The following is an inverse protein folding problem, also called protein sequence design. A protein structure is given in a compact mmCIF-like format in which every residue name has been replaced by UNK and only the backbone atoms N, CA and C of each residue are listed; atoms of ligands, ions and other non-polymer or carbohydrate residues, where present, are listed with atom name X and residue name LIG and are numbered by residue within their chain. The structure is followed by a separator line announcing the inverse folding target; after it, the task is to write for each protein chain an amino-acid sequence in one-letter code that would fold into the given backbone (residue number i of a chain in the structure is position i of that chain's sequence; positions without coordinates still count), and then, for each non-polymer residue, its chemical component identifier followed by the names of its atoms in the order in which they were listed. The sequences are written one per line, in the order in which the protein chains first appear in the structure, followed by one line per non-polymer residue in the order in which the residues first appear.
data_IF_585206750648
#
_entry.id   IF_585206750648
#
_cell.length_a   1.000
_cell.length_b   1.000
_cell.length_c   1.000
_cell.angle_alpha   90.00
_cell.angle_beta   90.00
_cell.angle_gamma   90.00
#
_symmetry.space_group_name_H-M   'P 1'
#
loop_
_entity.id
_entity.type
_entity.pdbx_description
1 polymer ?
#
# COMPACT_ATOMS: atom_id res chain seq x y z
N UNK A 1 -18.57 8.58 -46.11
CA UNK A 1 -18.24 8.40 -45.00
C UNK A 1 -19.98 8.86 -44.42
N UNK A 2 -20.76 7.66 -44.44
CA UNK A 2 -22.24 7.49 -43.33
C UNK A 2 -21.58 7.70 -42.07
N UNK A 3 -22.53 8.10 -41.01
CA UNK A 3 -21.76 8.17 -39.62
C UNK A 3 -22.40 6.54 -39.16
N UNK A 4 -21.18 6.53 -38.53
CA UNK A 4 -21.33 4.74 -38.26
C UNK A 4 -22.47 4.61 -36.64
N UNK A 5 -22.82 5.60 -36.57
CA UNK A 5 -24.32 5.72 -36.03
C UNK A 5 -25.65 5.53 -36.48
N UNK A 6 -25.61 5.50 -37.31
CA UNK A 6 -26.61 5.14 -38.34
C UNK A 6 -27.09 3.62 -38.90
N UNK A 7 -26.34 2.62 -38.23
CA UNK A 7 -26.30 1.46 -39.13
C UNK A 7 -27.63 0.41 -38.31
N UNK A 8 -27.71 0.47 -37.45
CA UNK A 8 -29.45 0.12 -36.34
C UNK A 8 -29.77 1.23 -35.74
N UNK A 9 -29.66 2.14 -36.60
CA UNK A 9 -30.91 3.26 -36.11
C UNK A 9 -32.37 3.00 -36.55
N UNK A 10 -33.32 2.75 -35.86
CA UNK A 10 -34.56 2.25 -35.90
C UNK A 10 -34.79 0.89 -36.04
N UNK A 11 -33.88 -0.15 -36.10
CA UNK A 11 -34.01 -1.64 -36.09
C UNK A 11 -34.49 -1.74 -34.69
N UNK A 12 -35.47 -2.63 -34.37
CA UNK A 12 -36.11 -3.47 -33.39
C UNK A 12 -34.95 -5.15 -33.41
N UNK A 13 -35.24 -5.29 -31.94
CA UNK A 13 -34.35 -6.15 -31.37
C UNK A 13 -34.75 -7.90 -32.21
N UNK A 14 -36.23 -7.54 -32.03
CA UNK A 14 -37.34 -8.76 -32.84
C UNK A 14 -36.92 -9.10 -34.02
N UNK A 15 -36.34 -8.04 -34.75
CA UNK A 15 -36.06 -8.29 -36.38
C UNK A 15 -34.37 -8.89 -36.02
N UNK A 16 -33.53 -9.39 -35.44
CA UNK A 16 -32.11 -9.76 -35.09
C UNK A 16 -32.40 -11.10 -33.68
N UNK A 17 -32.95 -11.22 -34.08
CA UNK A 17 -33.62 -12.77 -33.17
C UNK A 17 -32.43 -13.84 -34.03
N UNK A 18 -31.98 -14.62 -33.46
CA UNK A 18 -30.59 -15.72 -33.87
C UNK A 18 -29.42 -15.11 -34.50
N UNK A 19 -29.39 -13.97 -34.35
CA UNK A 19 -28.19 -12.63 -34.40
C UNK A 19 -27.69 -12.39 -33.53
N UNK A 20 -28.57 -12.47 -32.14
CA UNK A 20 -28.07 -11.89 -31.11
C UNK A 20 -26.72 -11.81 -30.38
N UNK A 21 -26.44 -13.56 -30.37
CA UNK A 21 -24.93 -13.59 -30.28
C UNK A 21 -23.98 -13.27 -31.38
N UNK A 22 -23.87 -13.23 -32.43
CA UNK A 22 -23.27 -12.15 -33.52
C UNK A 22 -22.94 -10.78 -33.24
N UNK A 23 -24.13 -10.23 -32.88
CA UNK A 23 -23.93 -9.21 -32.45
C UNK A 23 -23.15 -8.76 -31.31
N UNK A 24 -23.39 -9.48 -30.40
CA UNK A 24 -22.41 -9.51 -29.07
C UNK A 24 -21.11 -9.22 -29.46
N UNK A 25 -20.12 -9.49 -30.50
CA UNK A 25 -19.02 -9.87 -30.77
C UNK A 25 -18.66 -8.10 -32.00
N UNK A 26 -19.66 -7.67 -32.51
CA UNK A 26 -19.53 -6.66 -33.19
C UNK A 26 -19.34 -5.69 -32.34
N UNK A 27 -18.47 -4.52 -32.45
CA UNK A 27 -18.60 -3.25 -31.90
C UNK A 27 -19.50 -2.71 -31.66
N UNK A 28 -20.17 -2.08 -33.10
CA UNK A 28 -21.05 -1.81 -32.99
C UNK A 28 -22.46 -2.14 -32.74
N UNK A 29 -22.85 -4.23 -32.90
CA UNK A 29 -23.63 -4.55 -32.66
C UNK A 29 -24.03 -4.52 -31.16
N UNK A 30 -22.34 -4.90 -29.89
CA UNK A 30 -22.45 -4.73 -28.68
C UNK A 30 -22.90 -3.81 -27.74
N UNK A 31 -22.87 -2.12 -28.73
CA UNK A 31 -23.19 -1.16 -28.38
C UNK A 31 -24.40 -0.52 -28.43
N UNK A 32 -25.00 -1.45 -29.92
CA UNK A 32 -26.30 -1.70 -29.52
C UNK A 32 -27.65 -2.27 -28.75
N UNK A 33 -27.27 -3.26 -28.74
CA UNK A 33 -27.30 -4.58 -27.52
C UNK A 33 -27.25 -3.67 -25.99
N UNK A 34 -26.12 -3.52 -25.54
CA UNK A 34 -25.84 -2.11 -23.95
C UNK A 34 -27.26 -1.61 -24.25
N UNK A 35 -27.52 -0.53 -25.18
CA UNK A 35 -28.48 0.52 -25.00
C UNK A 35 -29.85 -0.17 -25.46
N UNK A 36 -30.23 -1.39 -25.71
CA UNK A 36 -31.29 -2.03 -25.99
C UNK A 36 -31.73 -2.93 -24.23
N UNK A 37 -30.91 -2.77 -23.20
CA UNK A 37 -31.23 -3.26 -21.93
C UNK A 37 -31.17 -1.79 -21.58
N UNK A 38 -30.34 -1.02 -21.54
CA UNK A 38 -30.79 0.30 -20.69
C UNK A 38 -32.17 1.32 -21.08
N UNK A 39 -32.78 0.48 -22.12
CA UNK A 39 -33.98 1.16 -22.28
C UNK A 39 -35.29 0.60 -21.20
N UNK A 40 -35.00 -0.93 -20.73
CA UNK A 40 -35.62 -1.55 -19.46
C UNK A 40 -36.87 -1.82 -20.51
N UNK A 41 -36.99 -2.76 -21.33
CA UNK A 41 -37.47 -3.03 -22.19
C UNK A 41 -37.76 -4.64 -21.68
N UNK A 42 -39.14 -5.82 -21.06
CA UNK A 42 -38.57 -6.27 -19.92
C UNK A 42 -38.43 -7.87 -21.55
N UNK A 43 -38.90 -7.42 -22.47
CA UNK A 43 -38.97 -8.45 -23.60
C UNK A 43 -37.81 -8.77 -24.48
N UNK A 44 -37.10 -7.52 -24.76
CA UNK A 44 -35.64 -6.90 -24.66
C UNK A 44 -34.73 -7.51 -23.75
N UNK A 45 -34.76 -7.68 -23.05
CA UNK A 45 -33.82 -8.36 -22.14
C UNK A 45 -34.39 -9.93 -22.21
N UNK A 46 -35.31 -10.25 -22.40
CA UNK A 46 -35.85 -11.83 -21.96
C UNK A 46 -34.69 -12.33 -23.36
N UNK A 47 -34.67 -11.63 -24.66
CA UNK A 47 -34.39 -12.14 -25.71
C UNK A 47 -32.95 -11.86 -25.82
N UNK A 48 -32.24 -10.54 -25.42
CA UNK A 48 -30.69 -10.69 -25.49
C UNK A 48 -30.20 -11.93 -24.11
N UNK A 49 -31.09 -11.96 -22.89
CA UNK A 49 -30.48 -13.20 -22.00
C UNK A 49 -30.56 -14.71 -22.33
N UNK A 50 -31.90 -14.55 -23.48
CA UNK A 50 -32.17 -16.54 -24.26
C UNK A 50 -30.63 -16.52 -25.14
N UNK A 51 -30.31 -15.46 -26.20
CA UNK A 51 -29.23 -15.70 -26.90
C UNK A 51 -27.78 -15.51 -25.85
N UNK A 52 -27.66 -14.60 -25.13
CA UNK A 52 -25.97 -14.82 -24.76
C UNK A 52 -26.15 -15.86 -23.35
N UNK A 53 -26.99 -16.13 -22.85
CA UNK A 53 -26.61 -17.23 -21.30
C UNK A 53 -25.99 -18.50 -21.72
N UNK A 54 -26.10 -18.97 -23.01
CA UNK A 54 -25.29 -20.29 -23.61
C UNK A 54 -23.72 -20.12 -24.29
N UNK A 55 -23.50 -18.80 -23.96
CA UNK A 55 -22.55 -18.41 -24.60
C UNK A 55 -21.17 -17.80 -23.48
N UNK A 56 -22.17 -17.38 -22.47
CA UNK A 56 -21.66 -16.46 -21.21
C UNK A 56 -20.31 -16.56 -20.93
N UNK A 57 -19.64 -18.10 -20.71
CA UNK A 57 -18.26 -17.95 -20.89
C UNK A 57 -17.58 -17.45 -21.80
N UNK A 58 -17.38 -17.54 -22.81
CA UNK A 58 -16.97 -16.72 -24.24
C UNK A 58 -17.24 -15.45 -24.33
N UNK A 59 -18.14 -15.00 -23.97
CA UNK A 59 -18.92 -13.29 -23.95
C UNK A 59 -18.30 -12.60 -23.09
N UNK A 60 -17.85 -13.29 -21.70
CA UNK A 60 -17.05 -12.70 -20.84
C UNK A 60 -16.05 -12.08 -20.57
N UNK A 61 -15.01 -13.25 -21.65
CA UNK A 61 -13.38 -13.16 -22.30
C UNK A 61 -13.57 -12.84 -23.47
N UNK A 62 -14.65 -11.79 -24.32
CA UNK A 62 -14.33 -11.83 -25.66
C UNK A 62 -13.55 -9.89 -25.57
N UNK A 63 -13.31 -9.48 -26.64
CA UNK A 63 -12.93 -7.70 -26.37
C UNK A 63 -14.55 -7.01 -26.23
N UNK A 64 -14.99 -7.47 -26.62
CA UNK A 64 -16.60 -6.31 -26.69
C UNK A 64 -17.25 -7.25 -26.19
N UNK A 65 -17.69 -8.30 -26.23
CA UNK A 65 -18.80 -9.42 -25.44
C UNK A 65 -18.87 -8.93 -24.16
N UNK A 66 -17.36 -9.16 -23.22
CA UNK A 66 -17.60 -8.81 -22.42
C UNK A 66 -18.55 -7.72 -21.33
N UNK A 67 -18.71 -6.58 -21.89
CA UNK A 67 -19.30 -5.51 -21.79
C UNK A 67 -21.00 -5.73 -21.74
N UNK A 68 -21.30 -6.70 -22.85
CA UNK A 68 -22.63 -6.48 -22.83
C UNK A 68 -23.10 -7.33 -21.70
N UNK A 69 -21.71 -8.83 -21.55
CA UNK A 69 -22.44 -9.44 -20.32
C UNK A 69 -22.58 -8.61 -18.85
N UNK A 70 -21.59 -7.65 -18.72
CA UNK A 70 -21.60 -6.63 -17.56
C UNK A 70 -22.55 -5.70 -17.66
N UNK A 71 -23.53 -5.16 -19.15
CA UNK A 71 -24.57 -4.63 -18.79
C UNK A 71 -25.51 -5.66 -18.55
N UNK A 72 -26.05 -6.95 -18.58
CA UNK A 72 -26.89 -7.98 -18.75
C UNK A 72 -26.91 -8.22 -17.26
N UNK A 73 -26.13 -8.36 -16.41
CA UNK A 73 -25.95 -8.47 -15.23
C UNK A 73 -26.64 -7.21 -14.51
N UNK A 74 -26.67 -6.25 -14.74
CA UNK A 74 -26.92 -5.01 -14.11
C UNK A 74 -28.59 -4.97 -14.30
N UNK A 75 -29.18 -5.47 -15.24
CA UNK A 75 -30.61 -5.35 -15.69
C UNK A 75 -31.56 -6.69 -15.38
N UNK A 76 -30.68 -7.64 -15.65
CA UNK A 76 -30.98 -8.95 -15.00
C UNK A 76 -31.49 -9.17 -13.88
N UNK A 77 -32.76 -9.75 -13.60
CA UNK A 77 -33.14 -10.48 -12.34
C UNK A 77 -32.51 -11.08 -11.52
N UNK A 78 -32.67 -11.85 -10.22
CA UNK A 78 -31.94 -12.79 -9.63
C UNK A 78 -32.11 -13.86 -10.05
N UNK A 79 -33.67 -14.69 -10.73
CA UNK A 79 -32.90 -16.02 -11.22
C UNK A 79 -32.31 -15.91 -12.52
N UNK A 80 -32.47 -14.97 -13.58
CA UNK A 80 -31.50 -14.84 -14.35
C UNK A 80 -29.97 -14.54 -14.45
N UNK A 81 -29.89 -13.68 -13.04
CA UNK A 81 -28.44 -13.80 -12.40
C UNK A 81 -27.72 -14.92 -12.21
N UNK A 82 -28.57 -15.99 -11.54
CA UNK A 82 -28.46 -17.35 -11.04
C UNK A 82 -28.26 -17.84 -11.92
N UNK A 83 -29.05 -17.96 -13.20
CA UNK A 83 -28.43 -18.67 -14.06
C UNK A 83 -27.50 -18.42 -14.86
N UNK A 84 -27.04 -16.88 -15.27
CA UNK A 84 -25.97 -16.86 -15.68
C UNK A 84 -24.34 -17.12 -14.59
N UNK A 85 -24.66 -17.23 -13.42
CA UNK A 85 -23.64 -17.56 -12.49
C UNK A 85 -23.13 -18.73 -12.85
N UNK A 86 -24.54 -19.87 -12.85
CA UNK A 86 -23.93 -20.90 -13.00
C UNK A 86 -23.92 -21.54 -14.38
N UNK A 87 -23.81 -20.87 -15.47
CA UNK A 87 -23.29 -20.87 -16.62
C UNK A 87 -21.71 -20.51 -16.77
N UNK A 88 -21.43 -19.59 -15.83
CA UNK A 88 -20.17 -18.84 -15.37
C UNK A 88 -19.18 -20.23 -14.88
N UNK A 89 -19.80 -20.39 -13.43
CA UNK A 89 -19.29 -21.36 -13.04
C UNK A 89 -17.92 -22.52 -13.05
N UNK A 90 -18.30 -23.12 -14.38
CA UNK A 90 -17.43 -24.26 -14.28
C UNK A 90 -16.16 -23.58 -15.28
N UNK A 91 -15.84 -22.50 -15.60
CA UNK A 91 -14.75 -21.51 -15.85
C UNK A 91 -14.58 -20.50 -14.71
N UNK A 92 -15.15 -19.54 -13.93
CA UNK A 92 -14.66 -18.86 -13.00
C UNK A 92 -13.56 -18.53 -13.13
N UNK A 93 -12.67 -19.05 -12.55
CA UNK A 93 -11.08 -18.70 -12.44
C UNK A 93 -10.27 -18.80 -13.75
N UNK A 94 -10.45 -18.90 -14.78
CA UNK A 94 -10.20 -19.07 -16.26
C UNK A 94 -10.86 -17.55 -16.65
N UNK A 95 -11.94 -17.08 -16.40
CA UNK A 95 -12.81 -16.00 -16.53
C UNK A 95 -11.92 -14.99 -16.04
N UNK A 96 -11.59 -14.91 -14.40
CA UNK A 96 -10.81 -14.16 -13.16
C UNK A 96 -9.48 -13.84 -13.98
N UNK A 97 -8.80 -14.69 -14.36
CA UNK A 97 -7.64 -14.62 -15.40
C UNK A 97 -7.08 -13.77 -16.31
N UNK A 98 -8.64 -13.42 -17.09
CA UNK A 98 -8.54 -13.17 -18.43
C UNK A 98 -8.93 -10.95 -18.08
N UNK A 99 -8.09 -10.71 -18.95
CA UNK A 99 -8.06 -9.33 -19.29
C UNK A 99 -9.27 -8.62 -19.12
N UNK A 100 -10.36 -9.26 -19.89
CA UNK A 100 -11.90 -8.79 -20.15
C UNK A 100 -12.67 -9.46 -18.88
N UNK A 101 -12.22 -10.97 -18.64
CA UNK A 101 -13.13 -11.65 -17.91
C UNK A 101 -13.10 -10.97 -16.39
N UNK A 102 -11.98 -10.82 -16.29
CA UNK A 102 -11.95 -10.06 -14.66
C UNK A 102 -12.80 -8.62 -14.33
N UNK A 103 -13.49 -7.77 -15.57
CA UNK A 103 -14.18 -7.05 -15.55
C UNK A 103 -15.58 -7.87 -15.51
N UNK A 104 -16.03 -8.33 -16.49
CA UNK A 104 -17.22 -8.99 -16.41
C UNK A 104 -17.36 -9.92 -15.41
N UNK A 105 -16.51 -10.92 -14.52
CA UNK A 105 -16.68 -11.48 -13.17
C UNK A 105 -16.80 -9.78 -12.08
N UNK A 106 -15.98 -8.80 -11.88
CA UNK A 106 -16.24 -8.35 -10.91
C UNK A 106 -17.88 -7.43 -11.05
N UNK A 107 -17.83 -7.30 -12.14
CA UNK A 107 -19.74 -6.74 -12.43
C UNK A 107 -20.83 -7.59 -11.80
N UNK A 108 -20.24 -9.46 -12.14
CA UNK A 108 -21.28 -10.62 -11.73
C UNK A 108 -21.13 -10.07 -9.93
N UNK A 109 -20.16 -9.92 -9.29
CA UNK A 109 -19.96 -10.44 -8.11
C UNK A 109 -20.86 -8.67 -7.49
N UNK A 110 -20.71 -7.72 -8.07
CA UNK A 110 -21.33 -6.47 -7.70
C UNK A 110 -23.07 -6.20 -7.65
N UNK A 111 -23.60 -7.36 -8.27
CA UNK A 111 -24.96 -7.56 -8.41
C UNK A 111 -25.28 -8.82 -7.70
N UNK A 112 -25.02 -9.97 -6.85
CA UNK A 112 -25.06 -11.02 -6.21
C UNK A 112 -26.05 -10.24 -5.03
N UNK A 113 -26.89 -10.85 -4.99
CA UNK A 113 -27.65 -10.76 -3.63
C UNK A 113 -28.59 -11.90 -3.01
N UNK A 114 -28.45 -13.09 -3.72
CA UNK A 114 -28.87 -14.45 -3.02
C UNK A 114 -27.65 -15.30 -2.54
N UNK A 115 -28.03 -15.80 -1.14
CA UNK A 115 -27.18 -17.06 -0.85
C UNK A 115 -26.71 -18.29 -2.08
N UNK A 116 -27.78 -18.00 -2.49
CA UNK A 116 -26.99 -19.19 -3.62
C UNK A 116 -26.23 -18.93 -4.57
N UNK A 117 -26.25 -17.62 -5.37
CA UNK A 117 -25.57 -16.89 -6.07
C UNK A 117 -24.26 -16.49 -5.32
N UNK A 118 -24.22 -15.98 -4.39
CA UNK A 118 -22.91 -16.00 -3.26
C UNK A 118 -22.27 -17.68 -2.67
N UNK A 119 -22.37 -18.63 -2.75
CA UNK A 119 -22.41 -20.37 -2.58
C UNK A 119 -21.73 -20.38 -4.25
N UNK A 120 -22.54 -20.28 -5.26
CA UNK A 120 -21.76 -20.92 -6.70
C UNK A 120 -20.52 -20.02 -6.45
N UNK A 121 -20.32 -18.53 -6.66
CA UNK A 121 -19.13 -18.08 -6.58
C UNK A 121 -17.79 -18.60 -5.68
N UNK A 122 -18.49 -18.67 -4.26
CA UNK A 122 -17.15 -19.23 -3.46
C UNK A 122 -16.99 -20.43 -3.47
N UNK A 123 -17.84 -21.39 -4.22
CA UNK A 123 -17.07 -23.17 -4.40
C UNK A 123 -16.29 -23.18 -5.51
N UNK A 124 -16.63 -22.02 -6.60
CA UNK A 124 -15.93 -21.69 -7.58
C UNK A 124 -15.08 -21.18 -7.60
N UNK A 125 -14.31 -20.83 -6.43
CA UNK A 125 -13.47 -19.60 -6.24
C UNK A 125 -12.41 -20.26 -4.89
N UNK A 126 -12.66 -20.95 -4.55
CA UNK A 126 -12.27 -21.26 -2.85
C UNK A 126 -11.19 -22.17 -2.80
N UNK A 127 -10.61 -22.44 -4.19
CA UNK A 127 -9.38 -23.38 -3.96
C UNK A 127 -8.43 -22.91 -4.56
N UNK A 128 -8.76 -21.69 -5.59
CA UNK A 128 -7.72 -20.89 -6.26
C UNK A 128 -7.21 -19.25 -6.31
N UNK A 129 -7.85 -19.05 -4.50
CA UNK A 129 -7.38 -17.85 -4.06
C UNK A 129 -6.30 -17.37 -3.91
N UNK A 130 -5.33 -18.17 -3.64
CA UNK A 130 -3.60 -17.62 -4.06
C UNK A 130 -3.62 -17.57 -4.78
N UNK A 131 -3.46 -18.24 -6.39
CA UNK A 131 -3.22 -18.26 -7.78
C UNK A 131 -3.88 -16.92 -8.13
N UNK A 132 -5.04 -16.93 -7.88
CA UNK A 132 -5.87 -15.60 -8.31
C UNK A 132 -5.41 -14.13 -7.13
N UNK A 133 -4.95 -14.25 -6.34
CA UNK A 133 -4.23 -12.80 -5.57
C UNK A 133 -2.32 -12.92 -6.54
N UNK A 134 -2.08 -13.52 -6.97
CA UNK A 134 -0.60 -13.68 -7.46
C UNK A 134 -0.77 -13.57 -9.01
N UNK A 135 -2.61 -13.57 -9.38
CA UNK A 135 -2.58 -12.80 -10.91
C UNK A 135 -2.54 -11.71 -11.18
N UNK A 136 -2.43 -10.65 -12.27
CA UNK A 136 -2.17 -9.49 -12.61
C UNK A 136 -3.94 -9.25 -12.94
N UNK A 137 -4.90 -9.88 -13.13
CA UNK A 137 -6.23 -9.86 -13.48
C UNK A 137 -6.97 -10.73 -12.16
N UNK A 138 -6.65 -11.31 -11.46
CA UNK A 138 -7.24 -12.62 -10.49
C UNK A 138 -7.28 -11.51 -8.93
N UNK A 139 -6.47 -10.78 -8.85
CA UNK A 139 -6.22 -10.05 -7.57
C UNK A 139 -7.38 -9.08 -7.54
N UNK A 140 -7.97 -8.62 -8.81
CA UNK A 140 -9.02 -7.39 -8.59
C UNK A 140 -10.02 -8.04 -8.28
N UNK A 141 -10.60 -9.63 -8.36
CA UNK A 141 -12.05 -9.80 -8.27
C UNK A 141 -11.82 -10.58 -7.07
N UNK A 142 -10.57 -11.25 -6.29
CA UNK A 142 -10.51 -11.66 -4.58
C UNK A 142 -10.99 -10.14 -3.91
N UNK A 143 -10.08 -8.67 -4.49
CA UNK A 143 -10.61 -7.79 -3.86
C UNK A 143 -12.04 -6.94 -4.29
N UNK A 144 -12.96 -7.63 -4.80
CA UNK A 144 -14.27 -7.37 -5.44
C UNK A 144 -15.15 -8.53 -4.64
N UNK A 145 -14.47 -9.74 -4.32
CA UNK A 145 -15.22 -10.30 -3.22
C UNK A 145 -15.52 -9.98 -2.00
N UNK A 146 -14.14 -9.22 -1.11
CA UNK A 146 -14.11 -8.18 -0.04
C UNK A 146 -14.84 -7.23 0.18
N UNK A 147 -14.94 -6.32 -0.87
CA UNK A 147 -15.82 -5.16 -0.86
C UNK A 147 -17.11 -5.94 -0.92
N UNK A 148 -18.06 -6.52 -1.46
CA UNK A 148 -19.47 -7.04 -1.40
C UNK A 148 -19.83 -8.11 -0.66
N UNK A 149 -18.92 -9.24 -1.04
CA UNK A 149 -19.58 -10.21 0.28
C UNK A 149 -19.55 -9.89 2.04
N UNK A 150 -20.10 -10.00 3.04
CA UNK A 150 -19.87 -10.21 4.39
C UNK A 150 -18.89 -10.97 4.66
N UNK A 151 -18.69 -10.57 5.62
CA UNK A 151 -17.08 -10.79 6.53
C UNK A 151 -17.03 -12.31 7.01
N UNK A 152 -18.31 -12.94 6.81
CA UNK A 152 -18.58 -14.35 7.23
C UNK A 152 -18.84 -15.08 5.90
N UNK A 153 -19.08 -14.87 4.69
CA UNK A 153 -19.40 -15.00 3.47
C UNK A 153 -17.74 -15.29 2.33
N UNK A 154 -16.94 -14.21 3.02
CA UNK A 154 -15.96 -14.15 2.44
C UNK A 154 -14.47 -14.87 3.44
N UNK A 155 -14.89 -15.70 4.25
CA UNK A 155 -14.03 -16.50 5.34
C UNK A 155 -13.79 -17.87 4.50
N UNK A 156 -13.40 -18.02 3.35
CA UNK A 156 -13.12 -18.52 2.16
C UNK A 156 -11.72 -17.98 1.85
N UNK A 157 -11.46 -16.76 1.58
CA UNK A 157 -10.54 -15.52 1.20
C UNK A 157 -9.71 -15.52 2.95
N UNK A 158 -9.75 -15.64 4.09
CA UNK A 158 -9.38 -15.21 5.17
C UNK A 158 -8.43 -16.87 5.22
N UNK A 159 -8.89 -17.87 5.17
CA UNK A 159 -8.87 -19.21 5.79
C UNK A 159 -7.67 -19.06 4.55
N UNK A 160 -7.74 -19.36 3.22
CA UNK A 160 -6.54 -19.38 2.32
C UNK A 160 -5.14 -18.60 2.57
N UNK A 161 -5.69 -17.45 2.79
CA UNK A 161 -4.65 -15.72 2.81
C UNK A 161 -3.98 -16.12 4.44
N UNK A 162 -4.53 -16.80 5.61
CA UNK A 162 -4.13 -16.89 6.77
C UNK A 162 -3.00 -18.42 6.66
N UNK A 163 -3.39 -19.43 5.97
CA UNK A 163 -2.59 -20.47 5.85
C UNK A 163 -1.62 -20.45 4.62
N UNK A 164 -1.32 -19.32 3.82
CA UNK A 164 -0.62 -19.03 2.92
C UNK A 164 -0.08 -17.46 3.21
N UNK A 165 -0.34 -17.12 4.46
CA UNK A 165 -0.18 -15.94 4.87
C UNK A 165 1.57 -15.20 4.08
N UNK A 166 3.10 -16.01 4.09
CA UNK A 166 4.08 -15.80 3.50
C UNK A 166 3.90 -15.54 1.97
N UNK A 167 3.16 -16.54 1.38
CA UNK A 167 3.29 -16.71 0.26
C UNK A 167 2.13 -15.65 -0.55
N UNK A 168 1.36 -15.07 0.30
CA UNK A 168 0.82 -13.69 -0.39
C UNK A 168 1.08 -12.32 0.21
N UNK A 169 2.13 -12.66 1.53
CA UNK A 169 2.59 -11.41 2.11
C UNK A 169 3.75 -10.88 1.29
N UNK A 170 4.21 -11.61 1.02
CA UNK A 170 5.74 -11.27 -0.20
C UNK A 170 5.61 -11.32 -1.75
N UNK A 171 4.33 -11.18 -1.74
CA UNK A 171 4.05 -11.07 -3.50
C UNK A 171 3.51 -9.64 -3.71
N UNK A 172 4.01 -9.10 -4.89
CA UNK A 172 3.57 -7.54 -5.66
C UNK A 172 2.59 -7.46 -5.82
N UNK A 173 1.66 -8.03 -5.72
CA UNK A 173 -0.03 -7.99 -5.24
C UNK A 173 -0.95 -8.42 -3.97
N UNK A 174 -0.49 -9.48 -3.70
CA UNK A 174 -0.52 -10.20 -2.20
C UNK A 174 -0.35 -9.29 -1.22
N UNK A 175 0.74 -8.71 -0.66
CA UNK A 175 0.87 -7.75 -0.02
C UNK A 175 0.12 -6.78 0.61
N UNK A 176 -0.72 -5.92 -1.34
CA UNK A 176 -2.14 -5.49 -0.77
C UNK A 176 -3.29 -5.65 -0.78
N UNK A 177 -3.13 -7.39 -1.13
CA UNK A 177 -4.73 -8.13 -1.05
C UNK A 177 -4.33 -8.47 0.58
N UNK A 178 -3.28 -8.65 1.74
CA UNK A 178 -3.59 -9.29 2.98
C UNK A 178 -3.96 -7.94 3.44
N UNK A 179 -3.64 -7.17 3.31
CA UNK A 179 -3.94 -5.62 3.86
C UNK A 179 -5.50 -5.28 3.72
N UNK A 180 -6.02 -5.48 2.42
CA UNK A 180 -7.40 -5.59 2.22
C UNK A 180 -8.41 -6.87 2.89
N UNK A 181 -7.40 -7.37 3.70
CA UNK A 181 -7.86 -8.86 3.87
C UNK A 181 -7.93 -8.26 5.52
N UNK A 182 -7.40 -7.64 6.12
CA UNK A 182 -7.16 -6.77 7.47
C UNK A 182 -8.46 -5.79 7.70
N UNK A 183 -7.98 -4.96 6.51
CA UNK A 183 -9.38 -4.03 6.38
C UNK A 183 -10.85 -4.55 6.39
N UNK A 184 -11.09 -5.26 6.22
CA UNK A 184 -12.43 -6.69 5.68
C UNK A 184 -12.61 -7.14 7.26
N UNK A 185 -11.85 -7.62 7.24
CA UNK A 185 -11.85 -9.14 8.73
C UNK A 185 -12.96 -8.88 9.74
N UNK A 186 -14.00 -9.04 10.05
CA UNK A 186 -14.14 -9.16 11.48
C UNK A 186 -13.15 -9.29 12.60
N UNK A 187 -13.19 -8.70 14.07
CA UNK A 187 -12.35 -8.67 15.17
C UNK A 187 -11.93 -10.06 15.27
N UNK A 188 -12.56 -11.03 15.04
CA UNK A 188 -11.58 -12.71 15.14
C UNK A 188 -11.43 -13.16 14.01
N UNK A 189 -11.68 -12.70 12.86
CA UNK A 189 -10.71 -13.45 11.53
C UNK A 189 -9.59 -12.39 11.78
N UNK A 190 -9.47 -10.69 11.85
CA UNK A 190 -8.72 -10.21 11.75
C UNK A 190 -7.22 -10.72 12.68
N UNK A 191 -8.12 -10.91 13.97
CA UNK A 191 -6.85 -11.59 14.93
C UNK A 191 -6.32 -12.82 14.28
N UNK A 192 -6.81 -13.89 13.84
CA UNK A 192 -6.28 -14.55 13.10
C UNK A 192 -5.40 -14.11 12.30
N UNK A 193 -5.80 -13.54 11.04
CA UNK A 193 -4.56 -12.73 10.39
C UNK A 193 -3.70 -12.44 10.88
N UNK A 194 -3.69 -11.39 11.63
CA UNK A 194 -2.73 -10.90 12.44
C UNK A 194 -2.07 -12.26 13.03
N UNK A 195 -2.09 -12.87 13.50
CA UNK A 195 -1.75 -14.24 13.84
C UNK A 195 -0.65 -15.31 13.63
N UNK A 196 -0.96 -14.95 12.12
CA UNK A 196 -0.27 -15.28 11.01
C UNK A 196 1.07 -15.03 10.99
N UNK A 197 0.58 -13.04 10.58
CA UNK A 197 1.28 -12.03 10.43
C UNK A 197 2.64 -12.35 11.13
N UNK A 198 2.45 -12.53 12.41
CA UNK A 198 3.38 -12.12 13.45
C UNK A 198 4.17 -13.48 13.60
N UNK A 199 3.65 -14.44 13.39
CA UNK A 199 4.07 -16.10 13.99
C UNK A 199 5.25 -15.84 12.22
N UNK A 200 5.07 -15.36 11.26
CA UNK A 200 5.84 -15.79 10.60
C UNK A 200 6.94 -14.00 10.12
N UNK A 201 6.63 -13.30 10.94
CA UNK A 201 7.57 -11.81 11.14
C UNK A 201 7.98 -11.37 10.43
N UNK A 202 9.59 -12.24 10.80
CA UNK A 202 10.55 -12.53 10.77
C UNK A 202 11.03 -12.97 9.26
N UNK A 203 10.06 -13.39 8.61
CA UNK A 203 10.07 -13.87 7.36
C UNK A 203 9.86 -12.56 6.12
N UNK A 204 8.62 -11.62 7.02
CA UNK A 204 7.60 -10.74 6.37
C UNK A 204 8.51 -9.64 5.89
N UNK A 205 8.88 -9.06 7.21
CA UNK A 205 9.98 -7.83 7.86
C UNK A 205 11.67 -7.74 7.01
N UNK A 206 11.91 -8.75 6.53
CA UNK A 206 13.12 -9.24 5.61
C UNK A 206 12.73 -8.85 4.05
N UNK A 207 11.35 -8.72 3.22
CA UNK A 207 11.45 -8.97 2.30
C UNK A 207 10.59 -7.46 1.59
N UNK A 208 11.09 -6.67 -0.05
CA UNK A 208 11.01 -6.29 -0.37
C UNK A 208 9.28 -5.61 0.02
N UNK A 209 8.06 -6.79 0.38
CA UNK A 209 6.80 -6.69 0.34
C UNK A 209 6.01 -6.37 1.75
N UNK A 210 6.59 -7.92 1.50
CA UNK A 210 6.18 -8.27 3.33
C UNK A 210 6.27 -7.44 4.39
N UNK A 211 7.47 -6.53 3.93
CA UNK A 211 7.80 -4.84 5.22
C UNK A 211 6.91 -3.94 5.58
N UNK A 212 5.98 -4.03 4.29
CA UNK A 212 4.97 -3.03 4.39
C UNK A 212 3.70 -3.61 5.00
N UNK A 213 3.32 -4.84 4.85
CA UNK A 213 1.91 -5.74 5.65
C UNK A 213 2.28 -5.56 7.20
N UNK A 214 3.79 -5.98 7.30
CA UNK A 214 3.80 -5.63 9.23
C UNK A 214 4.02 -4.39 9.13
N UNK A 215 4.58 -3.37 8.76
CA UNK A 215 4.50 -1.86 9.13
C UNK A 215 2.89 -1.28 9.29
N UNK A 216 1.43 -2.34 8.06
CA UNK A 216 0.43 -1.58 8.18
C UNK A 216 0.25 -2.41 9.71
N UNK A 217 0.16 -2.93 10.23
CA UNK A 217 -0.35 -3.73 11.59
C UNK A 217 0.50 -2.97 12.63
N UNK A 218 1.50 -2.47 12.92
CA UNK A 218 1.60 -1.49 13.25
C UNK A 218 1.01 -0.43 13.22
N UNK A 219 0.49 0.68 12.42
CA UNK A 219 0.14 1.55 11.86
C UNK A 219 -1.40 1.57 12.33
N UNK A 220 -1.76 0.49 12.23
CA UNK A 220 -3.06 0.00 12.64
C UNK A 220 -3.68 1.01 14.00
N UNK A 221 -2.54 0.95 14.74
CA UNK A 221 -2.63 1.55 16.44
C UNK A 221 -3.88 0.39 17.40
N UNK A 222 -4.02 -0.90 16.84
CA UNK A 222 -4.53 -1.52 18.07
C UNK A 222 -3.33 -2.03 18.50
N UNK A 223 -3.60 -1.70 20.06
CA UNK A 223 -2.41 -2.16 21.24
C UNK A 223 -2.25 -3.47 21.31
N UNK A 224 -3.46 -4.49 21.19
CA UNK A 224 -3.79 -5.87 21.10
C UNK A 224 -2.88 -6.56 19.94
N UNK A 225 -2.81 -6.08 18.80
CA UNK A 225 -2.25 -6.55 17.47
C UNK A 225 -0.22 -5.84 17.52
N UNK A 226 -0.48 -4.57 17.82
CA UNK A 226 1.04 -3.56 17.54
C UNK A 226 2.15 -4.01 18.84
N UNK A 227 1.45 -4.27 19.73
CA UNK A 227 2.51 -4.90 20.84
C UNK A 227 3.38 -5.65 21.04
N UNK A 228 2.49 -6.96 20.68
CA UNK A 228 3.24 -8.48 20.94
C UNK A 228 4.29 -8.22 19.45
N UNK A 229 3.59 -7.84 17.83
CA UNK A 229 3.73 -7.74 17.10
C UNK A 229 5.56 -6.81 17.32
N UNK A 230 5.73 -5.83 17.39
CA UNK A 230 6.42 -5.40 18.10
C UNK A 230 7.95 -5.73 19.13
N UNK A 231 7.65 -6.41 20.29
CA UNK A 231 7.79 -6.78 21.23
C UNK A 231 8.38 -8.59 20.74
N UNK A 232 8.05 -9.30 19.62
CA UNK A 232 8.59 -10.67 18.84
C UNK A 232 9.64 -10.15 18.29
N UNK A 233 10.34 -8.78 17.59
CA UNK A 233 11.65 -8.50 17.67
C UNK A 233 12.76 -8.70 18.32
N UNK A 234 12.41 -8.31 19.53
CA UNK A 234 13.36 -7.95 20.60
C UNK A 234 14.81 -9.36 20.51
N UNK A 235 16.11 -9.05 21.42
CA UNK A 235 17.15 -10.08 20.66
C UNK A 235 17.11 -10.26 19.36
N UNK A 236 16.55 -9.12 18.06
CA UNK A 236 17.18 -9.41 17.21
C UNK A 236 16.79 -8.01 16.51
N UNK A 237 16.67 -6.68 16.93
CA UNK A 237 16.02 -5.37 16.70
C UNK A 237 17.80 -5.02 16.24
N UNK A 238 18.93 -5.22 16.60
CA UNK A 238 20.56 -4.85 16.12
C UNK A 238 20.56 -5.64 14.84
N UNK A 239 19.75 -6.92 14.55
CA UNK A 239 20.08 -7.78 13.09
C UNK A 239 19.19 -7.15 12.44
N UNK A 240 17.78 -6.82 12.46
CA UNK A 240 16.88 -6.36 11.37
C UNK A 240 17.29 -4.58 11.02
N UNK A 241 17.81 -3.86 12.34
CA UNK A 241 17.85 -2.56 11.92
C UNK A 241 19.53 -2.38 10.51
N UNK A 242 20.19 -3.72 10.43
CA UNK A 242 21.00 -3.14 9.63
C UNK A 242 20.46 -3.59 8.04
N UNK A 243 19.69 -3.65 8.15
CA UNK A 243 18.44 -4.40 6.71
C UNK A 243 17.52 -3.82 6.10
N UNK A 244 17.83 -3.57 4.98
CA UNK A 244 17.22 -2.25 3.41
C UNK A 244 15.79 -2.26 4.06
N UNK A 245 14.78 -3.40 4.26
CA UNK A 245 13.48 -3.38 4.66
C UNK A 245 12.92 -3.37 5.86
N UNK A 246 13.91 -4.46 6.89
CA UNK A 246 13.81 -4.62 8.47
C UNK A 246 13.71 -3.16 9.05
N UNK A 247 14.90 -2.29 8.95
CA UNK A 247 14.90 -1.39 9.37
C UNK A 247 13.82 -0.48 9.57
N UNK A 248 12.89 0.17 8.27
CA UNK A 248 11.70 0.67 7.95
C UNK A 248 10.95 0.17 9.43
N UNK A 249 11.16 -1.40 9.28
CA UNK A 249 9.83 -1.46 10.56
C UNK A 249 10.60 -1.96 11.97
N UNK A 250 11.72 -1.36 12.24
CA UNK A 250 12.03 -0.96 13.13
C UNK A 250 11.75 0.16 13.81
N UNK A 251 12.27 1.19 12.72
CA UNK A 251 11.81 2.49 13.03
C UNK A 251 9.84 2.74 13.41
N UNK A 252 9.47 1.87 12.63
CA UNK A 252 7.86 1.73 12.78
C UNK A 252 7.54 1.41 14.37
N UNK A 253 8.03 0.55 14.71
CA UNK A 253 7.67 -0.70 15.89
C UNK A 253 8.24 0.67 17.06
N UNK A 254 9.61 1.77 17.03
CA UNK A 254 10.22 2.59 17.93
C UNK A 254 9.04 3.65 18.07
N UNK A 255 8.20 4.07 16.52
CA UNK A 255 7.41 5.01 16.50
C UNK A 255 6.16 5.04 17.18
N UNK A 256 5.35 3.41 16.91
CA UNK A 256 4.13 3.54 17.19
C UNK A 256 4.24 2.53 18.68
N UNK A 257 5.35 1.66 18.80
CA UNK A 257 4.92 1.25 20.45
C UNK A 257 4.71 2.39 21.59
N UNK A 258 4.30 1.07 22.73
CA UNK A 258 4.23 1.67 24.04
C UNK A 258 5.55 2.36 24.39
N UNK A 259 5.62 2.58 25.47
CA UNK A 259 6.63 3.26 26.58
C UNK A 259 7.64 1.90 27.34
N UNK A 260 6.79 1.15 27.19
CA UNK A 260 7.20 -0.01 27.53
C UNK A 260 8.08 -1.00 26.22
N UNK A 261 7.47 -1.02 25.38
CA UNK A 261 8.20 -1.64 24.22
C UNK A 261 8.86 -0.81 23.77
N UNK A 262 8.90 0.63 23.51
CA UNK A 262 9.72 1.60 22.83
C UNK A 262 11.16 1.27 23.67
N UNK A 263 11.23 1.77 25.04
CA UNK A 263 12.49 1.39 25.72
C UNK A 263 12.90 0.16 25.83
N UNK A 264 12.44 -0.58 25.57
CA UNK A 264 12.95 -2.40 25.68
C UNK A 264 14.09 -2.39 23.97
N UNK A 265 13.51 -1.77 22.77
CA UNK A 265 13.95 -1.88 22.00
C UNK A 265 15.30 -0.39 21.63
N UNK A 266 15.15 0.29 22.58
CA UNK A 266 15.49 1.14 22.40
C UNK A 266 17.07 0.75 23.37
N UNK A 267 16.83 0.33 24.19
CA UNK A 267 17.80 -0.67 25.18
C UNK A 267 18.76 -1.59 24.58
N UNK A 268 18.29 -2.38 23.79
CA UNK A 268 18.90 -3.45 22.55
C UNK A 268 19.81 -2.68 22.04
N UNK A 269 19.26 -1.34 21.26
CA UNK A 269 20.56 -0.37 20.30
C UNK A 269 21.09 0.10 21.04
N UNK A 270 21.35 0.42 22.45
CA UNK A 270 22.24 0.94 22.85
C UNK A 270 23.79 -0.26 23.70
N UNK A 271 22.76 -1.62 22.94
CA UNK A 271 24.45 -2.24 23.15
C UNK A 271 25.56 -2.17 22.82
N UNK A 272 27.28 -1.58 24.22
CA UNK A 272 27.86 -1.48 23.54
C UNK A 272 28.70 -2.59 22.55
N UNK A 273 27.90 -3.48 22.12
CA UNK A 273 28.90 -4.41 21.56
C UNK A 273 28.33 -4.25 20.09
N UNK A 274 27.37 -3.46 19.52
CA UNK A 274 26.69 -2.99 18.76
C UNK A 274 26.28 -1.75 18.14
N UNK A 275 26.19 -0.99 18.68
CA UNK A 275 25.65 0.37 18.68
C UNK A 275 27.17 1.14 17.60
N UNK A 276 28.17 1.21 18.10
CA UNK A 276 28.97 1.57 17.00
C UNK A 276 29.13 0.96 15.42
N UNK A 277 28.48 -0.41 15.42
CA UNK A 277 28.26 -1.01 13.79
C UNK A 277 26.86 -0.22 13.48
N UNK A 278 26.31 -0.12 14.08
CA UNK A 278 24.63 0.55 14.01
C UNK A 278 24.63 1.97 13.81
N UNK A 279 25.53 2.75 13.92
CA UNK A 279 26.04 4.14 14.07
C UNK A 279 26.53 4.14 12.29
N UNK A 280 27.20 3.34 12.15
CA UNK A 280 28.33 3.25 10.88
C UNK A 280 27.55 2.75 9.73
N UNK A 281 26.17 2.00 9.70
CA UNK A 281 25.70 0.83 8.81
C UNK A 281 24.81 2.34 8.08
N UNK A 282 24.65 1.60 6.68
CA UNK A 282 23.63 2.30 5.64
C UNK A 282 22.18 2.47 5.75
N UNK A 283 21.78 1.39 7.39
CA UNK A 283 20.20 1.67 6.96
C UNK A 283 19.96 1.94 8.48
N UNK A 284 21.16 0.86 9.69
CA UNK A 284 20.71 1.46 11.15
C UNK A 284 20.77 2.83 11.71
N UNK A 285 21.71 3.19 11.08
CA UNK A 285 22.17 4.90 11.34
C UNK A 285 20.61 5.54 11.57
N UNK A 286 19.73 5.49 10.63
CA UNK A 286 18.33 5.60 10.45
C UNK A 286 17.37 5.22 11.73
N UNK A 287 17.73 4.34 12.02
CA UNK A 287 16.87 3.47 13.54
C UNK A 287 17.37 4.58 14.30
N UNK A 288 19.12 4.53 14.26
CA UNK A 288 19.65 5.42 15.73
C UNK A 288 18.67 6.70 16.08
N UNK A 289 18.73 7.49 14.88
CA UNK A 289 18.08 8.53 14.66
C UNK A 289 16.93 8.46 15.17
N UNK A 290 16.32 7.42 14.67
CA UNK A 290 14.69 7.42 15.07
C UNK A 290 14.24 7.24 16.87
N UNK A 291 15.37 6.65 17.47
CA UNK A 291 15.30 6.04 18.70
C UNK A 291 15.66 7.24 19.34
N UNK A 292 16.61 7.62 18.69
CA UNK A 292 17.10 9.73 19.95
C UNK A 292 15.59 10.67 19.27
N UNK A 293 14.77 10.13 18.31
CA UNK A 293 13.73 11.54 18.56
C UNK A 293 12.35 11.00 19.32
N UNK A 294 12.38 9.47 19.52
CA UNK A 294 11.20 9.38 20.20
C UNK A 294 11.31 8.64 21.65
N UNK A 295 13.19 8.14 21.98
CA UNK A 295 13.15 8.03 23.23
C UNK A 295 12.19 9.44 24.45
N UNK A 296 12.09 8.40 25.53
CA UNK A 296 11.42 8.72 26.66
C UNK A 296 12.74 9.82 27.34
N UNK A 297 12.90 10.74 28.07
CA UNK A 297 13.88 11.60 28.34
C UNK A 297 15.03 10.57 29.25
N UNK A 298 15.02 9.80 29.92
CA UNK A 298 15.59 9.05 30.66
C UNK A 298 16.50 8.18 29.64
N UNK A 299 15.50 7.05 28.56
CA UNK A 299 16.49 6.05 27.98
C UNK A 299 16.85 7.15 26.52
N UNK A 300 16.85 8.64 26.44
CA UNK A 300 17.38 9.74 25.69
C UNK A 300 18.53 9.94 25.93
N UNK A 301 19.00 10.28 27.46
CA UNK A 301 19.74 11.14 27.85
C UNK A 301 21.26 9.60 27.83
N UNK A 302 20.47 8.51 27.90
CA UNK A 302 21.47 7.30 28.20
C UNK A 302 21.95 6.69 26.53
N UNK A 303 20.92 6.95 25.55
CA UNK A 303 21.91 6.61 24.37
C UNK A 303 22.68 7.87 24.05
N UNK A 304 22.38 9.27 23.91
CA UNK A 304 23.29 10.16 23.78
C UNK A 304 24.63 10.33 24.82
N UNK A 305 24.70 9.65 25.86
CA UNK A 305 26.31 9.30 26.96
C UNK A 305 26.93 7.89 25.50
N UNK A 306 25.95 6.88 25.38
CA UNK A 306 26.65 6.00 24.50
C UNK A 306 27.10 6.40 22.94
N UNK A 307 26.37 7.46 22.93
CA UNK A 307 26.58 7.95 21.46
C UNK A 307 28.07 8.84 21.40
N UNK A 308 28.25 9.27 22.62
CA UNK A 308 28.97 10.73 22.63
C UNK A 308 30.50 10.18 21.98
N UNK A 309 31.37 8.92 23.26
CA UNK A 309 32.54 8.35 23.00
C UNK A 309 32.43 8.38 21.32
N UNK A 310 31.95 7.13 20.58
CA UNK A 310 31.73 6.77 19.31
C UNK A 310 31.49 8.60 18.05
N UNK A 311 31.40 9.39 18.55
CA UNK A 311 30.72 10.30 17.33
C UNK A 311 32.14 10.96 16.91
N UNK A 312 33.21 11.12 17.69
CA UNK A 312 34.22 11.72 17.27
C UNK A 312 34.87 10.21 15.99
N UNK A 313 34.46 9.34 15.95
CA UNK A 313 34.95 8.62 14.72
C UNK A 313 34.55 8.83 13.44
N UNK A 314 33.00 9.32 13.56
CA UNK A 314 32.16 9.42 12.52
C UNK A 314 31.58 10.82 12.16
N UNK A 315 31.91 11.82 12.89
CA UNK A 315 31.61 13.56 12.64
C UNK A 315 31.73 13.95 11.50
N UNK A 316 32.57 13.18 10.56
CA UNK A 316 33.02 14.13 9.20
C UNK A 316 31.87 13.02 8.24
N UNK A 317 30.73 11.79 8.50
CA UNK A 317 30.25 11.21 7.20
C UNK A 317 29.02 12.34 7.53
N UNK A 318 28.16 11.56 6.70
CA UNK A 318 26.82 12.44 6.41
C UNK A 318 26.23 11.79 7.41
N UNK A 319 26.05 10.81 8.13
CA UNK A 319 24.70 10.12 8.89
C UNK A 319 25.39 10.95 10.36
N UNK A 320 26.97 10.84 10.68
CA UNK A 320 27.33 11.51 11.82
C UNK A 320 27.07 13.09 12.34
N UNK A 321 27.26 13.68 11.09
CA UNK A 321 27.06 15.20 11.27
C UNK A 321 25.37 15.37 11.76
N UNK A 322 24.53 14.40 11.05
CA UNK A 322 22.96 14.43 11.57
C UNK A 322 22.64 14.06 13.11
N UNK A 323 23.74 12.85 13.43
CA UNK A 323 23.65 13.00 14.91
C UNK A 323 24.48 13.82 15.91
N UNK A 324 25.28 14.55 15.49
CA UNK A 324 25.67 15.31 16.19
C UNK A 324 25.11 16.55 15.98
N UNK A 325 24.28 16.99 15.10
CA UNK A 325 23.18 18.29 15.62
C UNK A 325 22.06 17.99 16.55
N UNK A 326 21.82 16.52 16.23
CA UNK A 326 20.57 16.08 17.27
C UNK A 326 21.15 16.44 18.82
N UNK A 327 22.65 16.08 18.79
CA UNK A 327 22.80 15.84 20.56
C UNK A 327 23.35 17.43 20.85
N UNK A 328 23.55 18.08 20.01
CA UNK A 328 23.52 19.63 20.12
C UNK A 328 22.38 20.36 20.45
N UNK A 329 21.09 19.84 19.58
CA UNK A 329 19.86 20.38 19.54
C UNK A 329 19.51 20.50 21.10
N UNK A 330 19.79 18.80 21.61
CA UNK A 330 19.26 17.92 22.85
C UNK A 330 20.24 18.67 24.07
N UNK A 331 21.63 19.15 24.22
CA UNK A 331 22.22 20.55 24.98
C UNK A 331 21.65 21.26 24.96
N UNK A 332 21.64 21.74 23.77
CA UNK A 332 20.96 23.48 23.96
C UNK A 332 19.72 23.49 24.86
N UNK A 333 18.55 22.27 24.77
CA UNK A 333 17.88 22.11 24.93
C UNK A 333 17.67 22.22 26.89
N UNK A 334 18.51 21.28 26.89
CA UNK A 334 18.34 21.36 28.61
C UNK A 334 19.50 22.31 29.41
N UNK A 335 20.95 23.06 28.42
CA UNK A 335 20.87 24.26 29.33
C UNK A 335 20.16 25.54 29.12
N UNK A 336 18.85 25.72 27.93
CA UNK A 336 17.83 26.46 28.15
C UNK A 336 16.92 26.31 29.00
N UNK A 337 16.89 25.63 29.95
CA UNK A 337 16.21 24.92 31.43
C UNK A 337 16.14 26.49 32.58
N UNK A 338 15.58 26.77 32.85
CA UNK A 338 15.63 27.61 34.09
C UNK A 338 15.60 26.77 35.36
N UNK A 339 17.07 26.18 35.49
CA UNK A 339 17.15 24.97 36.62
C UNK A 339 18.41 24.64 36.82
N UNK A 340 19.14 24.42 35.68
CA UNK A 340 20.30 24.28 35.60
C UNK A 340 21.14 25.41 36.36
N UNK A 341 21.82 24.72 37.44
CA UNK A 341 22.98 25.32 38.03
C UNK A 341 24.69 24.92 37.97
N UNK A 342 25.32 25.59 37.04
CA UNK A 342 26.13 26.17 36.67
C UNK A 342 27.00 26.20 38.18
N UNK A 343 28.46 25.40 38.15
CA UNK A 343 29.27 25.04 39.19
C UNK A 343 29.69 26.54 39.66
N UNK A 344 30.04 26.97 40.51
CA UNK A 344 30.53 28.06 41.09
C UNK A 344 31.64 28.50 41.11
N UNK A 345 32.06 29.27 40.14
CA UNK A 345 33.46 30.11 39.33
C UNK A 345 34.20 30.49 40.75
N UNK A 346 35.19 29.54 40.70
CA UNK A 346 36.47 30.05 41.78
C UNK A 346 37.08 31.45 41.25
N UNK A 347 36.59 32.35 41.83
CA UNK A 347 37.43 33.73 41.84
C UNK A 347 38.66 34.23 42.76
N UNK A 348 39.15 34.42 41.80
CA UNK A 348 40.89 34.82 41.98
C UNK A 348 40.51 36.18 42.43
N UNK A 349 41.21 36.99 43.44
CA UNK A 349 40.81 37.75 44.08
C UNK A 349 41.80 39.16 43.83
N UNK A 350 41.07 40.50 43.16
CA UNK A 350 41.83 41.81 42.90
C UNK A 350 40.74 42.39 41.61
N UNK A 351 40.20 43.28 42.41
CA UNK A 351 39.96 44.61 42.13
C UNK A 351 38.95 45.14 42.74
N UNK A 352 38.59 46.28 43.07
CA UNK A 352 37.69 47.33 43.67
C UNK A 352 37.48 48.22 42.31
N UNK A 353 36.14 48.80 42.54
CA UNK A 353 35.46 50.04 42.66
C UNK A 353 34.17 50.35 42.25
N UNK A 354 34.06 51.11 43.67
CA UNK A 354 32.60 51.70 43.71
C UNK A 354 31.42 51.53 43.20
N UNK A 355 30.54 51.31 43.72
CA UNK A 355 28.62 51.44 43.34
C UNK A 355 28.35 53.26 43.65
N UNK A 356 27.23 53.73 43.29
CA UNK A 356 26.33 53.56 43.68
C UNK A 356 25.17 53.16 43.78
N UNK A 357 24.32 52.89 44.01
CA UNK A 357 22.47 53.15 44.37
C UNK A 357 21.52 53.25 43.43
N UNK A 358 20.58 52.80 42.96
CA UNK A 358 18.81 53.45 42.83
C UNK A 358 17.75 51.91 43.11
N UNK A 359 16.90 52.62 44.10
CA UNK A 359 16.29 51.44 44.85
C UNK A 359 14.51 51.31 43.97
N UNK A 360 14.23 50.29 44.07
CA UNK A 360 12.73 49.43 43.49
C UNK A 360 11.94 50.35 44.20
N UNK A 361 10.76 50.30 43.41
CA UNK A 361 8.92 49.66 43.92
C UNK A 361 8.29 49.07 42.67
N UNK A 362 7.70 48.16 42.88
CA UNK A 362 6.25 47.69 41.67
C UNK A 362 4.77 48.66 42.42
N UNK A 363 4.22 48.66 41.44
CA UNK A 363 2.86 47.68 41.56
C UNK A 363 1.91 48.09 40.08
N UNK A 364 1.26 47.65 40.22
CA UNK A 364 -0.68 47.39 39.45
C UNK A 364 -0.99 48.59 38.36
N UNK A 365 -1.54 47.80 37.32
CA UNK A 365 -2.60 47.66 36.60
C UNK A 365 -3.67 48.27 37.10
N UNK A 366 -4.76 48.97 36.63
CA UNK A 366 -5.62 48.22 35.16
C UNK A 366 -6.29 49.18 33.84
N UNK A 367 -6.99 47.91 33.30
CA UNK A 367 -7.47 48.10 32.01
C UNK A 367 -8.45 48.89 31.91
N UNK A 368 -8.38 49.91 30.80
CA UNK A 368 -9.82 49.94 29.93
C UNK A 368 -9.65 49.79 28.19
N UNK A 369 -10.30 49.31 27.59
CA UNK A 369 -11.83 49.54 26.56
C UNK A 369 -11.62 51.12 26.23
N UNK A 370 -12.21 51.16 25.02
CA UNK A 370 -12.33 50.29 23.60
C UNK A 370 -12.41 51.37 22.42
N UNK A 371 -13.07 51.52 21.34
CA UNK A 371 -13.76 50.82 20.97
C UNK A 371 -13.64 50.97 19.10
N UNK A 372 -14.67 50.17 18.02
CA UNK A 372 -14.65 50.57 16.95
C UNK A 372 -14.56 49.82 15.65
N UNK A 373 -15.53 49.57 15.00
CA UNK A 373 -15.52 49.29 13.64
C UNK A 373 -16.81 50.10 12.45
N UNK A 374 -16.40 50.36 11.69
CA UNK A 374 -17.41 49.70 10.45
C UNK A 374 -17.02 49.40 9.26
N UNK A 375 -17.78 48.59 8.81
CA UNK A 375 -18.46 47.88 7.36
C UNK A 375 -17.56 48.42 5.97
N UNK A 376 -17.44 47.52 4.70
CA UNK A 376 -17.20 47.65 3.71
C UNK A 376 -17.79 46.57 2.88
N UNK A 377 -18.28 46.73 1.61
CA UNK A 377 -18.60 45.69 0.60
C UNK A 377 -17.33 45.45 -0.39
N UNK A 378 -17.30 44.64 -1.53
CA UNK A 378 -17.52 44.35 -2.86
C UNK A 378 -16.79 43.14 -3.42
N UNK A 379 -16.74 43.21 -4.53
CA UNK A 379 -16.67 41.35 -5.49
C UNK A 379 -15.50 41.61 -6.48
N UNK A 380 -14.60 40.60 -6.81
CA UNK A 380 -13.28 41.23 -7.93
C UNK A 380 -12.79 40.08 -7.98
N UNK A 381 -12.58 39.07 -9.05
CA UNK A 381 -11.91 37.78 -9.42
C UNK A 381 -10.41 38.54 -9.70
N UNK A 382 -9.65 37.71 -10.46
CA UNK A 382 -8.13 37.16 -10.99
C UNK A 382 -7.26 37.96 -10.11
N UNK A 383 -6.06 36.85 -10.65
CA UNK A 383 -4.50 37.56 -10.34
C UNK A 383 -3.59 37.00 -9.29
N UNK A 384 -2.37 36.99 -10.25
CA UNK A 384 -1.26 35.32 -9.30
C UNK A 384 0.21 36.01 -9.41
N UNK A 385 0.65 35.91 -8.05
CA UNK A 385 1.94 36.11 -8.38
C UNK A 385 2.62 36.27 -6.66
N UNK A 386 3.46 35.33 -6.09
CA UNK A 386 4.64 35.50 -5.15
C UNK A 386 4.99 35.95 -3.78
N UNK A 387 5.66 35.32 -3.27
CA UNK A 387 6.59 35.55 -2.04
C UNK A 387 5.37 35.65 -0.77
N UNK A 388 5.94 35.21 0.67
CA UNK A 388 5.22 35.20 2.26
C UNK A 388 5.70 34.03 2.33
N UNK A 389 6.54 33.65 3.56
CA UNK A 389 6.24 32.45 4.77
C UNK A 389 5.72 33.65 6.24
N UNK A 390 5.34 32.97 7.05
CA UNK A 390 5.42 31.66 7.49
C UNK A 390 4.16 30.88 8.08
N UNK A 391 4.44 29.81 8.78
CA UNK A 391 3.94 28.79 9.73
C UNK A 391 2.04 28.92 10.00
N UNK A 392 2.02 28.12 9.59
CA UNK A 392 0.64 27.50 10.98
C UNK A 392 0.15 26.26 10.41
N UNK A 393 -0.07 25.15 11.51
CA UNK A 393 0.06 23.94 11.88
C UNK A 393 -1.22 23.80 10.35
N UNK A 394 -1.61 21.86 10.26
CA UNK A 394 -2.58 21.07 9.63
C UNK A 394 -2.64 20.21 10.29
N UNK A 395 -4.04 19.56 9.90
CA UNK A 395 -3.66 18.29 10.44
C UNK A 395 -3.98 17.42 8.93
N UNK A 396 -3.90 15.95 8.29
CA UNK A 396 -3.53 15.12 7.17
C UNK A 396 -4.19 14.08 7.65
N UNK A 397 -5.20 13.75 7.59
CA UNK A 397 -5.86 12.08 6.91
C UNK A 397 -5.47 12.60 5.53
N UNK A 398 -3.76 11.92 5.34
CA UNK A 398 -4.04 11.12 3.98
C UNK A 398 -4.56 10.05 3.38
N UNK A 399 -5.21 9.94 2.04
CA UNK A 399 -5.51 9.10 1.37
C UNK A 399 -4.43 8.36 0.86
N UNK A 400 -3.92 7.08 1.17
CA UNK A 400 -3.11 6.27 0.84
C UNK A 400 -3.03 6.01 -1.07
N UNK A 401 -2.55 6.50 -1.89
CA UNK A 401 -3.61 6.45 -3.60
C UNK A 401 -1.95 6.70 -4.17
N UNK A 402 -1.08 6.75 -3.53
CA UNK A 402 0.34 7.42 -4.83
C UNK A 402 1.71 7.12 -4.40
N UNK A 403 2.07 5.82 -4.39
CA UNK A 403 3.16 5.43 -4.38
C UNK A 403 3.25 3.99 -4.97
N UNK A 404 2.87 3.83 -6.28
CA UNK A 404 3.87 2.27 -7.20
C UNK A 404 5.38 3.28 -7.65
N UNK A 405 6.32 2.49 -7.14
CA UNK A 405 7.48 3.03 -7.93
C UNK A 405 7.84 1.96 -9.08
N UNK A 406 7.70 3.10 -10.26
CA UNK A 406 8.33 2.06 -11.51
C UNK A 406 9.63 0.87 -11.83
N UNK A 407 9.78 -0.24 -12.27
CA UNK A 407 10.90 -0.99 -12.30
C UNK A 407 11.46 -0.09 -13.35
N UNK A 408 12.85 -0.29 -12.81
CA UNK A 408 14.25 0.54 -14.20
C UNK A 408 14.07 -0.16 -15.33
N UNK A 409 13.93 0.70 -16.64
CA UNK A 409 13.76 0.56 -17.99
C UNK A 409 15.40 0.29 -18.00
N UNK A 410 15.82 -1.07 -19.08
CA UNK A 410 16.96 -0.79 -19.55
C UNK A 410 16.71 0.26 -20.99
N UNK A 411 18.01 1.54 -20.30
CA UNK A 411 18.03 2.17 -22.15
C UNK A 411 18.71 1.65 -23.08
N UNK A 412 17.94 0.93 -23.92
CA UNK A 412 18.64 0.18 -25.42
C UNK A 412 18.71 1.92 -26.18
N UNK A 413 19.75 2.71 -26.25
CA UNK A 413 19.88 3.32 -27.39
C UNK A 413 19.99 3.60 -28.63
N UNK A 414 18.95 3.35 -29.55
CA UNK A 414 19.04 3.18 -30.85
C UNK A 414 18.89 4.39 -32.03
N UNK A 415 20.17 4.98 -32.75
CA UNK A 415 20.26 5.51 -33.94
C UNK A 415 21.09 5.69 -34.29
N UNK A 416 21.27 5.24 -35.73
CA UNK A 416 20.85 4.86 -36.79
C UNK A 416 21.90 4.65 -38.44
N UNK A 417 20.65 4.43 -39.30
CA UNK A 417 21.45 3.80 -40.28
C UNK A 417 22.58 2.64 -40.88
N UNK A 418 22.44 2.34 -42.15
CA UNK A 418 22.99 1.05 -42.23
C UNK A 418 23.45 0.78 -43.71
N UNK A 419 23.94 -0.06 -44.05
CA UNK A 419 23.96 -0.69 -45.82
C UNK A 419 24.09 -2.04 -46.01
N UNK A 420 24.17 -2.03 -47.13
CA UNK A 420 24.00 -3.98 -47.81
C UNK A 420 25.33 -4.02 -47.27
N UNK A 421 25.93 -5.47 -47.52
CA UNK A 421 26.20 -6.64 -48.61
C UNK A 421 26.14 -8.02 -47.95
N UNK A 422 26.69 -9.09 -48.96
CA UNK A 422 26.09 -10.49 -49.57
C UNK A 422 27.25 -11.62 -48.63
N UNK A 423 26.25 -12.30 -48.24
CA UNK A 423 26.55 -13.79 -48.40
C UNK A 423 28.03 -14.06 -49.32
N UNK A 424 28.70 -14.95 -48.15
CA UNK A 424 29.22 -16.75 -48.23
C UNK A 424 29.17 -16.99 -47.09
N UNK A 425 29.78 -18.49 -46.91
CA UNK A 425 29.71 -19.86 -48.05
C UNK A 425 30.73 -20.89 -47.48
N UNK A 426 29.72 -21.98 -47.69
CA UNK A 426 30.17 -22.94 -47.23
C UNK A 426 30.66 -23.42 -46.09
N UNK A 427 30.17 -24.50 -45.16
CA UNK A 427 30.71 -26.38 -45.40
C UNK A 427 31.48 -26.82 -44.03
N UNK A 428 31.72 -27.56 -43.56
CA UNK A 428 30.95 -29.21 -44.34
C UNK A 428 30.67 -29.98 -42.64
N UNK A 429 30.21 -31.07 -43.41
CA UNK A 429 29.85 -32.34 -42.13
C UNK A 429 30.66 -33.04 -41.70
N UNK A 430 30.86 -33.10 -40.58
CA UNK A 430 31.76 -34.42 -39.52
C UNK A 430 30.75 -34.84 -38.22
N UNK A 431 30.49 -36.05 -38.85
CA UNK A 431 29.54 -37.05 -38.09
C UNK A 431 30.80 -38.38 -37.78
N UNK A 432 30.55 -38.66 -36.80
CA UNK A 432 30.60 -39.88 -35.90
C UNK A 432 30.20 -40.38 -34.43
N UNK A 433 29.77 -41.12 -33.96
CA UNK A 433 29.27 -41.88 -32.90
C UNK A 433 29.64 -43.51 -32.17
N UNK A 434 29.77 -43.51 -30.94
CA UNK A 434 29.81 -44.93 -30.46
C UNK A 434 30.69 -45.76 -30.86
N UNK A 435 32.02 -46.65 -30.45
CA UNK A 435 31.69 -47.83 -29.30
C UNK A 435 31.98 -47.86 -28.22
N UNK A 436 31.70 -49.60 -26.95
CA UNK A 436 31.70 -49.84 -26.31
C UNK A 436 32.78 -49.91 -25.32
N UNK A 437 33.09 -50.29 -24.57
CA UNK A 437 34.35 -50.97 -23.52
C UNK A 437 33.54 -51.58 -22.51
N UNK A 438 34.30 -52.99 -23.01
CA UNK A 438 33.59 -53.90 -21.82
C UNK A 438 34.67 -54.15 -20.81
N UNK A 439 34.63 -54.51 -19.27
CA UNK A 439 35.13 -55.53 -18.31
C UNK A 439 33.71 -55.60 -17.07
#
# INVERSE_FOLDING_TARGET
MISDNSRYSNVKLQDLVGEIYGLCKDQHGCRYLQKKLEEGDDENIRLIFEETNPHMIELMTDPFGNYLCQKLLEFANDDQRTILIRAAAPSMVKIALNQHGTRALQKMIEFISTSEQIQIITEALRYEVVPLIQDLNGNHVIQKCLNHLSPEDAQFIFDAVGTSCVIVGTHRHGCCVLQRCIDHASGHQKAALVQHITMNAFTLVQDPFGNYVVQYILDLGEPAFSQPLAQSFLGNVAALSKQKFSSNVVEKSIRTGDDTTRRALIDEIMNPTDLEKLLRDSYANYVVQTAMDYADPETKARLIDNIRPILQSIRHTPYGRRISGKIQDYDNHLNGMPGSMSPPSVLSPGQLSTTPFRTSRSNTVTSYTSTGSPLGHQVGNYGAASMGSPNAHNRHHGSINTMLAQPPQQQTNGNGFGQVFQQFGHASRGSHSSNMGHY
#
